data_IF_247878383552
#
_entry.id   IF_247878383552
#
_cell.length_a   1.000
_cell.length_b   1.000
_cell.length_c   1.000
_cell.angle_alpha   90.00
_cell.angle_beta   90.00
_cell.angle_gamma   90.00
#
_symmetry.space_group_name_H-M   'P 1'
#
loop_
_entity.id
_entity.type
_entity.pdbx_description
1 polymer ?
#
# COMPACT_ATOMS: atom_id res chain seq x y z
N UNK A 1 -15.99 7.80 4.76
CA UNK A 1 -14.93 7.62 3.14
C UNK A 1 -14.27 6.40 2.72
N UNK A 2 -14.40 6.18 1.12
CA UNK A 2 -13.84 5.47 0.86
C UNK A 2 -12.87 5.90 -0.41
N UNK A 3 -11.66 5.45 -0.46
CA UNK A 3 -10.91 5.00 -1.72
C UNK A 3 -10.17 4.49 -1.99
N UNK A 4 -10.08 3.69 -3.34
CA UNK A 4 -9.27 2.56 -4.35
C UNK A 4 -8.13 3.10 -4.59
N UNK A 5 -7.08 2.59 -4.39
CA UNK A 5 -5.69 3.00 -5.38
C UNK A 5 -4.91 1.68 -5.69
N UNK A 6 -5.01 2.03 -7.26
CA UNK A 6 -4.12 0.92 -8.10
C UNK A 6 -3.15 1.34 -8.37
N UNK A 7 -1.72 0.52 -8.54
CA UNK A 7 -0.28 0.76 -8.60
C UNK A 7 -0.24 -0.20 -9.75
N UNK A 8 -0.06 -0.31 -10.75
CA UNK A 8 0.70 -1.05 -11.92
C UNK A 8 2.34 -1.14 -11.93
N UNK A 9 2.17 -2.68 -12.06
CA UNK A 9 4.42 -2.90 -12.11
C UNK A 9 3.83 -3.42 -13.17
N UNK A 10 5.36 -3.31 -14.10
CA UNK A 10 6.03 -3.90 -15.71
C UNK A 10 6.35 -5.06 -14.79
N UNK A 11 7.22 -5.04 -13.61
CA UNK A 11 7.93 -6.39 -12.80
C UNK A 11 6.55 -7.30 -11.84
N UNK A 12 6.23 -8.25 -12.22
CA UNK A 12 5.76 -8.95 -11.33
C UNK A 12 6.17 -9.32 -10.16
N UNK A 13 7.46 -9.89 -10.27
CA UNK A 13 8.02 -9.61 -8.94
C UNK A 13 8.12 -8.53 -7.60
N UNK A 14 8.47 -7.54 -8.40
CA UNK A 14 8.31 -6.16 -8.16
C UNK A 14 6.89 -6.29 -6.90
N UNK A 15 6.20 -6.10 -8.09
CA UNK A 15 4.61 -5.70 -7.63
C UNK A 15 4.42 -6.71 -6.48
N UNK A 16 4.53 -7.82 -6.49
CA UNK A 16 3.82 -8.75 -5.63
C UNK A 16 5.13 -8.75 -4.30
N UNK A 17 6.16 -7.78 -3.89
CA UNK A 17 6.91 -7.86 -3.15
C UNK A 17 6.67 -6.47 -2.72
N UNK A 18 5.91 -5.02 -3.31
CA UNK A 18 5.48 -4.39 -2.99
C UNK A 18 4.44 -4.40 -2.08
N UNK A 19 3.39 -5.26 -2.44
CA UNK A 19 1.96 -5.57 -2.11
C UNK A 19 2.45 -5.94 -0.56
N UNK A 20 2.95 -7.06 -0.57
CA UNK A 20 3.53 -8.12 0.50
C UNK A 20 4.45 -6.35 1.98
N UNK A 21 4.91 -5.75 1.37
CA UNK A 21 5.62 -5.09 1.97
C UNK A 21 4.53 -3.68 2.69
N UNK A 22 3.92 -3.62 1.69
CA UNK A 22 2.61 -2.41 2.01
C UNK A 22 1.25 -2.86 2.96
N UNK A 23 1.40 -4.11 2.58
CA UNK A 23 0.18 -5.28 3.03
C UNK A 23 0.14 -4.91 4.93
N UNK A 24 -0.58 -3.94 5.48
CA UNK A 24 -0.79 -3.76 7.09
C UNK A 24 -1.20 -5.08 7.28
N UNK A 25 -0.07 -5.58 7.96
CA UNK A 25 0.00 -7.15 8.27
C UNK A 25 -1.21 -7.58 9.40
N UNK A 26 -2.17 -7.37 9.23
CA UNK A 26 -3.44 -7.71 9.91
C UNK A 26 -3.86 -6.99 11.51
N UNK A 27 -2.91 -6.16 11.83
CA UNK A 27 -2.73 -5.78 13.29
C UNK A 27 -3.26 -3.93 13.68
N UNK A 28 -4.06 -4.28 14.07
CA UNK A 28 -4.79 -3.20 15.06
C UNK A 28 -5.18 -1.56 14.63
N UNK A 29 -5.34 -1.76 13.27
CA UNK A 29 -6.15 -0.66 12.39
C UNK A 29 -7.28 0.17 14.05
N UNK A 30 -6.66 1.38 13.99
CA UNK A 30 -7.64 1.99 15.25
C UNK A 30 -9.32 1.80 14.62
N UNK A 31 -9.75 1.34 15.61
CA UNK A 31 -10.74 1.26 15.26
C UNK A 31 -11.57 2.83 14.56
N UNK A 32 -12.52 2.18 13.47
CA UNK A 32 -13.14 2.64 12.40
C UNK A 32 -11.79 3.34 11.13
N UNK A 33 -10.75 2.27 11.24
CA UNK A 33 -9.65 2.48 9.71
C UNK A 33 -9.53 0.49 9.59
N UNK A 34 -9.90 1.20 7.92
CA UNK A 34 -9.70 -0.45 7.28
C UNK A 34 -8.93 0.21 6.27
N UNK A 35 -8.16 -0.92 5.67
CA UNK A 35 -6.86 -0.74 5.11
C UNK A 35 -6.62 -2.38 4.40
N UNK A 36 -6.98 -2.29 3.24
CA UNK A 36 -6.89 -3.83 2.38
C UNK A 36 -6.28 -3.92 1.15
N UNK A 37 -5.24 -4.72 1.11
CA UNK A 37 -4.37 -4.58 -0.28
C UNK A 37 -3.91 -6.03 -0.61
N UNK A 38 -4.32 -5.99 -2.01
CA UNK A 38 -4.15 -7.41 -2.77
C UNK A 38 -3.26 -7.44 -3.90
N UNK A 39 -2.48 -8.38 -4.24
CA UNK A 39 -2.13 -8.60 -5.69
C UNK A 39 -3.18 -9.27 -6.75
N UNK A 40 -3.31 -8.82 -7.66
CA UNK A 40 -3.93 -9.58 -8.83
C UNK A 40 -3.41 -9.06 -10.04
N UNK A 41 -3.50 -9.56 -10.99
CA UNK A 41 -2.93 -9.41 -12.32
C UNK A 41 -2.26 -7.75 -12.77
N UNK A 42 -0.71 -8.22 -12.25
CA UNK A 42 -0.14 -7.65 -12.32
C UNK A 42 -0.21 -5.73 -11.53
N UNK A 43 -1.08 -5.78 -10.66
CA UNK A 43 -1.78 -4.68 -10.03
C UNK A 43 -1.54 -4.80 -8.70
N UNK A 44 -1.34 -4.32 -7.70
CA UNK A 44 -1.42 -4.04 -5.83
C UNK A 44 -3.03 -2.96 -6.42
N UNK A 45 -3.76 -3.58 -5.84
CA UNK A 45 -4.94 -3.24 -5.21
C UNK A 45 -5.18 -2.81 -3.99
N UNK A 46 -5.44 -1.81 -3.53
CA UNK A 46 -5.42 -0.95 -2.04
C UNK A 46 -7.05 -0.39 -1.96
N UNK A 47 -7.89 -0.67 -0.51
CA UNK A 47 -8.92 -0.09 -0.56
C UNK A 47 -8.81 0.16 1.23
N UNK A 48 -9.20 1.55 0.91
CA UNK A 48 -9.12 2.61 2.61
C UNK A 48 -10.36 2.75 2.64
N UNK A 49 -10.61 2.06 3.91
CA UNK A 49 -12.32 3.36 4.05
C UNK A 49 -11.53 3.51 6.02
N UNK A 50 -12.47 4.90 5.97
CA UNK A 50 -11.85 5.42 7.19
C UNK A 50 -13.83 6.34 7.31
N UNK A 51 -13.83 5.94 8.81
CA UNK A 51 -14.96 6.25 9.40
C UNK A 51 -14.93 7.63 10.35
N UNK A 52 -13.13 8.11 10.36
CA UNK A 52 -13.47 9.65 10.59
C UNK A 52 -13.48 10.64 10.19
N UNK A 53 -12.83 11.80 10.14
CA UNK A 53 -13.01 12.75 9.41
C UNK A 53 -12.33 13.00 8.12
N UNK A 54 -12.23 13.56 7.24
CA UNK A 54 -11.22 13.69 6.32
C UNK A 54 -10.26 14.33 6.43
N UNK A 55 -9.48 15.08 7.81
CA UNK A 55 -8.15 15.41 7.96
C UNK A 55 -7.58 13.90 8.28
N UNK A 56 -8.01 13.15 8.34
CA UNK A 56 -7.23 11.44 9.12
C UNK A 56 -7.13 10.37 8.24
N UNK A 57 -8.61 10.79 6.91
CA UNK A 57 -8.68 10.00 5.48
C UNK A 57 -7.07 10.31 4.76
N UNK A 58 -7.36 11.83 4.67
CA UNK A 58 -5.89 12.15 3.62
C UNK A 58 -5.14 12.00 4.09
N UNK A 59 -4.24 11.58 5.54
CA UNK A 59 -3.31 11.51 6.76
C UNK A 59 -2.99 10.10 6.01
N UNK A 60 -3.98 9.09 6.04
CA UNK A 60 -4.10 7.56 5.90
C UNK A 60 -3.15 7.31 4.42
N UNK A 61 -4.15 7.88 3.54
CA UNK A 61 -3.83 7.74 1.85
C UNK A 61 -2.06 8.23 2.04
N UNK A 62 -2.00 9.28 2.24
CA UNK A 62 -0.41 9.95 2.36
C UNK A 62 0.71 9.41 2.89
N UNK A 63 0.32 8.20 3.99
CA UNK A 63 1.27 7.53 4.95
C UNK A 63 1.71 6.39 3.90
N UNK A 64 0.48 6.10 3.86
CA UNK A 64 0.36 4.72 2.68
C UNK A 64 0.87 4.76 1.66
N UNK A 65 1.09 6.07 0.34
CA UNK A 65 1.15 6.32 -0.56
C UNK A 65 2.94 6.64 -0.16
N UNK A 66 3.84 6.78 0.80
CA UNK A 66 4.99 6.80 0.99
C UNK A 66 5.28 5.85 1.52
N UNK A 67 4.92 4.48 2.30
CA UNK A 67 5.39 2.99 2.65
C UNK A 67 5.55 2.43 1.47
N UNK A 68 4.65 3.20 0.28
CA UNK A 68 4.87 2.32 -1.36
C UNK A 68 5.73 2.53 -2.00
N UNK A 69 6.24 3.77 -2.20
CA UNK A 69 7.20 4.60 -2.16
C UNK A 69 8.87 4.18 -1.91
N UNK A 70 8.68 3.83 -0.95
CA UNK A 70 9.69 3.68 0.55
C UNK A 70 10.18 2.00 0.02
N UNK A 71 8.91 1.04 -0.19
CA UNK A 71 9.34 -0.43 -0.67
C UNK A 71 10.01 -0.14 -1.92
N UNK A 72 9.25 0.48 -2.93
CA UNK A 72 9.99 0.20 -4.12
C UNK A 72 11.39 0.79 -3.99
N UNK A 73 11.69 1.43 -3.36
CA UNK A 73 13.23 2.21 -4.00
C UNK A 73 14.07 1.28 -2.69
N UNK A 74 13.27 0.98 -1.62
CA UNK A 74 14.34 -0.39 -0.88
C UNK A 74 14.73 -1.45 -1.94
N UNK A 75 13.81 -2.19 -2.63
CA UNK A 75 13.59 -2.96 -3.54
C UNK A 75 14.74 -3.05 -4.82
N UNK A 76 13.94 -1.79 -5.47
CA UNK A 76 15.25 -1.46 -6.49
C UNK A 76 16.44 -1.00 -6.56
N UNK A 77 16.99 -0.70 -4.42
CA UNK A 77 18.37 -0.29 -3.95
C UNK A 77 19.25 -2.08 -4.23
N UNK A 78 18.49 -2.61 -3.29
CA UNK A 78 18.44 -4.30 -3.20
C UNK A 78 18.44 -5.21 -3.92
N UNK A 79 17.77 -4.40 -5.57
CA UNK A 79 18.53 -5.57 -6.29
C UNK A 79 19.23 -4.81 -7.45
N UNK A 80 20.26 -3.43 -6.91
CA UNK A 80 21.34 -3.18 -7.48
C UNK A 80 22.68 -3.43 -7.09
N UNK A 81 22.44 -4.07 -5.81
CA UNK A 81 23.23 -4.31 -4.85
C UNK A 81 23.72 -5.69 -4.69
N UNK A 82 23.15 -6.64 -5.43
CA UNK A 82 23.49 -8.43 -6.03
C UNK A 82 23.99 -8.12 -7.71
#
# INVERSE_FOLDING_TARGET
>A
MEAEIVLEYDNMKIGEAVAKAVSPDNFKTPKGLTIETTWKDGKVLTTIRCKKGLPTFIATIDDFLFCTLTAEKTLQTAKRLK
#
